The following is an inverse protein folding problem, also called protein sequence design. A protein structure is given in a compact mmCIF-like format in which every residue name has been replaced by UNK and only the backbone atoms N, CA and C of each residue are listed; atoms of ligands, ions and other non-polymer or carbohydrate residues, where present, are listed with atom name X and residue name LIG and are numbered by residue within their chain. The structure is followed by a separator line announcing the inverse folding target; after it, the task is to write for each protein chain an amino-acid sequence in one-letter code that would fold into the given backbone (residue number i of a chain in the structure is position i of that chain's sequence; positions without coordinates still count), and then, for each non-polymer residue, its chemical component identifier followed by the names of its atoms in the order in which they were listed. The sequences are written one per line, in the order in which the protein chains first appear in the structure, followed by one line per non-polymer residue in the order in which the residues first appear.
data_IF_331201008925
#
_entry.id   IF_331201008925
#
_cell.length_a   1.000
_cell.length_b   1.000
_cell.length_c   1.000
_cell.angle_alpha   90.00
_cell.angle_beta   90.00
_cell.angle_gamma   90.00
#
_symmetry.space_group_name_H-M   'P 1'
#
loop_
_entity.id
_entity.type
_entity.pdbx_description
1 polymer ?
#
# COMPACT_ATOMS: atom_id res chain seq x y z
N UNK A 1 -0.62 -0.81 -9.33
CA UNK A 1 0.25 -0.27 -8.74
C UNK A 1 0.62 -1.24 -7.53
N UNK A 2 1.55 -0.68 -7.03
CA UNK A 2 1.95 -1.82 -5.50
C UNK A 2 2.17 -0.46 -4.44
N UNK A 3 1.67 -0.65 -3.57
CA UNK A 3 2.23 0.10 -2.29
C UNK A 3 2.75 -0.74 -0.84
N UNK A 4 3.89 -0.02 -0.50
CA UNK A 4 4.17 -0.65 0.84
C UNK A 4 3.51 0.00 2.22
N UNK A 5 2.89 -0.58 2.95
CA UNK A 5 2.33 -0.04 3.88
C UNK A 5 3.55 -0.33 5.21
N UNK A 6 4.39 0.84 5.38
CA UNK A 6 5.99 -0.15 6.15
C UNK A 6 5.72 0.04 7.73
N UNK A 7 4.47 1.25 7.89
CA UNK A 7 4.42 1.87 8.99
C UNK A 7 2.66 1.03 9.92
N UNK A 8 2.36 0.02 9.39
CA UNK A 8 1.35 -1.11 8.51
C UNK A 8 0.37 -0.26 9.53
N UNK A 9 0.08 0.61 8.83
CA UNK A 9 -1.34 1.92 9.32
C UNK A 9 -2.37 1.03 9.07
N UNK A 10 -3.42 1.14 9.80
CA UNK A 10 -4.88 1.02 9.80
C UNK A 10 -5.80 2.06 8.85
N UNK A 11 -5.95 2.29 7.80
CA UNK A 11 -6.29 3.27 6.89
C UNK A 11 -7.75 2.89 6.94
N UNK A 12 -8.35 1.85 7.11
CA UNK A 12 -9.99 1.81 7.70
C UNK A 12 -10.53 2.33 8.73
N UNK A 13 -9.42 2.47 9.68
CA UNK A 13 -9.70 2.26 11.26
C UNK A 13 -9.81 4.24 11.02
N UNK A 14 -8.59 4.88 9.91
CA UNK A 14 -8.07 6.12 10.36
C UNK A 14 -9.33 7.29 8.95
N UNK A 15 -9.68 6.60 8.54
CA UNK A 15 -10.33 7.12 7.06
C UNK A 15 -11.73 6.75 6.43
N UNK A 16 -12.30 5.32 7.14
CA UNK A 16 -13.67 4.84 6.93
C UNK A 16 -13.18 3.85 5.98
N UNK A 17 -14.04 2.58 5.52
CA UNK A 17 -14.52 1.64 5.22
C UNK A 17 -13.86 1.10 4.12
N UNK A 18 -13.88 2.47 3.14
CA UNK A 18 -13.33 2.37 1.78
C UNK A 18 -12.02 2.97 1.33
N UNK A 19 -11.01 3.12 2.73
CA UNK A 19 -9.53 3.98 2.56
C UNK A 19 -8.69 3.02 2.98
N UNK A 20 -7.62 2.80 1.38
CA UNK A 20 -6.91 1.41 1.35
C UNK A 20 -5.25 1.63 1.95
N UNK A 21 -5.18 3.23 1.56
CA UNK A 21 -3.88 3.67 1.40
C UNK A 21 -3.89 5.29 1.60
N UNK A 22 -2.70 6.02 2.21
CA UNK A 22 -2.94 7.40 2.33
C UNK A 22 -1.04 7.66 2.04
N UNK A 23 -0.75 8.81 1.32
CA UNK A 23 0.41 9.53 1.29
C UNK A 23 0.73 10.97 1.48
N UNK A 24 1.78 11.20 1.96
CA UNK A 24 1.52 12.98 2.08
C UNK A 24 1.56 13.66 1.14
N UNK A 25 1.20 14.97 1.39
CA UNK A 25 0.52 16.04 0.56
C UNK A 25 2.03 16.50 0.31
N UNK A 26 3.12 16.79 1.26
CA UNK A 26 4.39 17.30 1.14
C UNK A 26 5.67 16.12 0.64
N UNK A 27 6.52 17.25 0.33
CA UNK A 27 7.97 15.95 0.08
C UNK A 27 7.86 14.87 -1.15
N UNK A 28 8.50 13.82 -0.69
CA UNK A 28 8.87 12.72 -1.96
C UNK A 28 7.61 12.13 -1.98
N UNK A 29 6.37 12.13 -1.06
CA UNK A 29 5.35 11.14 -1.35
C UNK A 29 4.33 11.92 -2.53
N UNK A 30 3.88 13.18 -2.28
CA UNK A 30 3.42 14.22 -2.64
C UNK A 30 3.32 14.15 -4.54
N UNK A 31 4.33 13.48 -4.75
CA UNK A 31 4.58 13.36 -5.94
C UNK A 31 4.07 11.70 -6.67
N UNK A 32 4.02 10.77 -6.41
CA UNK A 32 3.45 9.30 -6.16
C UNK A 32 2.11 9.00 -6.49
N UNK A 33 2.23 8.19 -7.20
CA UNK A 33 0.54 7.48 -7.83
C UNK A 33 -0.28 8.78 -8.07
N UNK A 34 -0.02 9.11 -9.17
CA UNK A 34 -0.39 10.83 -9.53
C UNK A 34 -1.54 10.00 -10.58
N UNK A 35 -0.96 8.97 -11.53
CA UNK A 35 -1.62 8.11 -12.54
C UNK A 35 -2.73 7.62 -12.59
N UNK A 36 -3.15 7.52 -11.54
CA UNK A 36 -3.99 6.07 -10.94
C UNK A 36 -5.28 6.37 -11.40
N UNK A 37 -6.33 5.59 -12.52
CA UNK A 37 -7.22 5.54 -12.84
C UNK A 37 -8.36 4.86 -12.25
N UNK A 38 -9.34 5.21 -12.38
CA UNK A 38 -10.64 4.58 -11.38
C UNK A 38 -10.58 2.80 -12.03
N UNK A 39 -10.92 2.02 -11.39
CA UNK A 39 -10.78 0.49 -11.99
C UNK A 39 -9.45 -0.02 -11.82
N UNK A 40 -8.36 0.72 -11.62
CA UNK A 40 -6.51 -0.18 -11.62
C UNK A 40 -6.73 -0.43 -10.12
N UNK A 41 -6.08 -1.38 -10.84
CA UNK A 41 -5.35 -2.99 -9.67
C UNK A 41 -4.02 -2.31 -8.84
N UNK A 42 -4.62 -1.93 -7.94
CA UNK A 42 -3.68 -1.30 -6.67
C UNK A 42 -3.48 -2.76 -5.37
N UNK A 43 -2.16 -2.87 -5.33
CA UNK A 43 -1.69 -4.29 -4.19
C UNK A 43 -1.04 -3.17 -3.02
N UNK A 44 -1.58 -3.44 -1.66
CA UNK A 44 -1.11 -3.06 -0.76
C UNK A 44 -0.18 -4.22 0.08
N UNK A 45 0.58 -4.12 0.51
CA UNK A 45 1.74 -4.73 1.09
C UNK A 45 1.80 -4.70 3.03
N UNK A 46 1.21 -5.13 3.90
CA UNK A 46 1.10 -5.35 4.94
C UNK A 46 2.21 -6.32 6.20
N UNK A 47 2.73 -6.06 6.77
CA UNK A 47 3.22 -6.94 7.92
C UNK A 47 1.63 -7.54 8.48
N UNK A 48 1.67 -9.04 8.65
CA UNK A 48 0.73 -9.62 9.52
C UNK A 48 0.56 -9.87 10.83
N UNK A 49 2.08 -10.12 11.10
CA UNK A 49 2.29 -10.04 12.61
C UNK A 49 3.38 -9.46 12.94
N UNK A 50 3.47 -9.05 14.69
CA UNK A 50 4.72 -8.15 15.04
C UNK A 50 5.97 -8.59 14.66
N UNK A 51 6.09 -9.85 13.98
CA UNK A 51 7.76 -10.78 14.58
C UNK A 51 7.90 -10.62 12.78
N UNK A 52 6.54 -9.67 11.86
CA UNK A 52 7.24 -9.38 11.12
C UNK A 52 7.40 -10.66 9.97
N UNK A 53 7.41 -12.05 10.04
CA UNK A 53 7.63 -13.52 9.50
C UNK A 53 6.48 -13.47 8.37
N UNK A 54 5.31 -12.97 8.32
CA UNK A 54 3.99 -12.82 7.42
C UNK A 54 3.89 -11.83 7.14
N UNK A 55 3.21 -11.89 5.48
CA UNK A 55 3.02 -10.63 4.87
C UNK A 55 2.05 -11.03 4.34
N UNK A 56 0.54 -9.89 4.01
CA UNK A 56 -0.54 -9.77 3.94
C UNK A 56 -0.30 -8.72 2.44
N UNK A 57 -0.96 -9.50 1.57
CA UNK A 57 -1.03 -8.72 0.32
C UNK A 57 -2.82 -8.24 0.11
N UNK A 58 -3.12 -7.33 0.00
CA UNK A 58 -4.73 -6.91 -0.29
C UNK A 58 -4.19 -6.47 -1.76
N UNK A 59 -5.41 -7.05 -2.55
CA UNK A 59 -5.60 -6.22 -4.28
C UNK A 59 -6.62 -5.22 -3.98
N UNK A 60 -6.85 -4.00 -4.02
CA UNK A 60 -7.67 -3.19 -4.55
C UNK A 60 -8.56 -2.92 -6.08
N UNK A 61 -9.37 -2.62 -6.22
CA UNK A 61 -9.69 -1.79 -7.28
C UNK A 61 -9.86 -0.17 -6.87
N UNK A 62 -8.51 0.38 -7.17
CA UNK A 62 -9.26 2.11 -7.20
C UNK A 62 -10.60 2.84 -7.30
N UNK A 63 -10.84 3.51 -6.95
CA UNK A 63 -12.08 4.16 -6.94
C UNK A 63 -11.81 5.81 -7.37
N UNK A 64 -11.41 6.49 -5.97
CA UNK A 64 -10.77 7.94 -6.29
C UNK A 64 -10.13 7.91 -5.29
N UNK A 65 -9.32 9.33 -5.24
CA UNK A 65 -8.26 9.66 -3.88
C UNK A 65 -9.14 11.27 -3.48
N UNK A 66 -9.16 11.13 -2.02
CA UNK A 66 -9.87 11.77 -1.58
C UNK A 66 -7.98 12.80 -0.33
N UNK A 67 -8.19 14.45 0.04
CA UNK A 67 -8.01 15.02 0.75
C UNK A 67 -8.44 14.92 2.45
N UNK A 68 -7.74 14.63 3.07
CA UNK A 68 -8.38 14.39 4.45
C UNK A 68 -7.26 14.69 5.57
N UNK A 69 -7.78 15.28 7.02
CA UNK A 69 -6.96 15.73 7.66
C UNK A 69 -6.74 13.85 8.54
N UNK A 70 -5.47 13.70 9.12
CA UNK A 70 -4.99 12.63 9.67
C UNK A 70 -5.00 13.10 11.12
N UNK A 71 -4.84 11.78 12.25
CA UNK A 71 -5.30 12.23 13.30
C UNK A 71 -4.10 12.87 14.19
N UNK A 72 -2.75 13.05 13.32
CA UNK A 72 -1.89 14.48 13.92
C UNK A 72 -2.27 16.16 13.27
N UNK A 73 -3.34 16.52 11.96
CA UNK A 73 -3.93 17.62 11.92
C UNK A 73 -2.97 17.93 10.67
N UNK A 74 -2.55 16.66 9.71
CA UNK A 74 -1.96 16.63 8.64
C UNK A 74 -2.47 16.64 7.72
N UNK A 75 -2.70 16.94 6.47
CA UNK A 75 -3.52 16.84 5.18
C UNK A 75 -2.62 15.81 4.18
N UNK A 76 -3.37 14.61 4.21
CA UNK A 76 -3.00 12.99 2.84
C UNK A 76 -3.82 13.38 2.24
N UNK A 77 -3.20 12.50 0.97
CA UNK A 77 -4.38 11.92 -0.35
C UNK A 77 -4.66 10.73 0.33
N UNK A 78 -5.73 10.65 0.55
CA UNK A 78 -6.20 9.22 0.63
C UNK A 78 -6.67 8.18 -0.02
N UNK A 79 -6.16 7.39 -0.65
CA UNK A 79 -6.78 5.99 -1.73
C UNK A 79 -7.67 5.12 -1.41
N UNK A 80 -8.81 5.58 -2.28
CA UNK A 80 -10.27 4.65 -1.75
C UNK A 80 -10.54 3.92 -2.87
N UNK A 81 -11.08 2.62 -2.48
CA UNK A 81 -11.13 1.90 -3.77
C UNK A 81 -12.07 0.63 -2.65
N UNK A 82 -12.00 -0.55 -3.82
CA UNK A 82 -13.08 -2.03 -3.13
C UNK A 82 -12.36 -2.85 -3.14
N UNK A 83 -11.89 -3.54 -2.14
CA UNK A 83 -11.22 -5.18 -2.13
C UNK A 83 -11.47 -5.86 -2.61
N UNK A 84 -10.44 -6.59 -3.53
CA UNK A 84 -10.84 -7.42 -4.72
C UNK A 84 -10.24 -8.87 -3.67
N UNK A 85 -9.42 -8.88 -3.29
CA UNK A 85 -8.80 -10.25 -2.64
C UNK A 85 -7.54 -9.75 -1.92
N UNK A 86 -7.92 -11.14 -0.94
CA UNK A 86 -6.58 -11.37 -0.26
C UNK A 86 -5.86 -12.30 0.15
N UNK A 87 -4.38 -12.30 -0.04
CA UNK A 87 -3.50 -13.40 0.28
C UNK A 87 -2.35 -12.97 1.38
N UNK A 88 -1.97 -14.29 2.13
CA UNK A 88 -1.47 -14.23 2.93
C UNK A 88 -0.14 -14.90 3.06
N UNK A 89 1.18 -14.48 2.90
CA UNK A 89 2.78 -15.12 2.40
C UNK A 89 3.30 -15.10 3.74
N UNK A 90 4.39 -16.28 3.78
CA UNK A 90 5.63 -16.04 4.67
C UNK A 90 6.46 -15.12 3.88
N UNK A 91 7.34 -14.54 4.17
CA UNK A 91 7.97 -12.62 3.91
C UNK A 91 8.62 -13.40 2.86
N UNK A 92 9.36 -15.21 2.85
CA UNK A 92 10.71 -15.43 2.60
C UNK A 92 9.88 -15.60 1.06
N UNK A 93 8.67 -16.64 0.94
CA UNK A 93 8.26 -17.07 0.09
C UNK A 93 7.64 -15.16 -0.63
N UNK A 94 7.12 -14.42 -0.23
CA UNK A 94 6.90 -13.29 -0.82
C UNK A 94 7.89 -12.68 -1.20
N UNK A 95 9.20 -12.72 -0.87
CA UNK A 95 10.12 -11.93 -1.54
C UNK A 95 10.40 -12.84 -2.58
N UNK A 96 10.71 -14.23 -3.05
CA UNK A 96 10.87 -14.81 -3.90
C UNK A 96 9.59 -14.98 -5.23
N UNK A 97 8.57 -14.38 -4.71
CA UNK A 97 7.69 -14.55 -5.58
C UNK A 97 7.40 -13.40 -7.12
N UNK A 98 7.29 -13.71 -7.93
CA UNK A 98 7.40 -13.02 -9.50
C UNK A 98 6.47 -12.31 -9.28
N UNK A 99 5.11 -12.39 -8.37
CA UNK A 99 4.16 -11.23 -8.38
C UNK A 99 4.09 -9.84 -7.55
N UNK A 100 5.48 -10.50 -6.24
CA UNK A 100 5.98 -9.41 -5.23
C UNK A 100 7.00 -9.18 -5.19
N UNK A 101 8.32 -10.08 -5.62
CA UNK A 101 9.40 -9.88 -5.40
C UNK A 101 9.82 -8.34 -5.56
N UNK A 102 9.11 -7.29 -6.26
CA UNK A 102 9.49 -6.05 -6.54
C UNK A 102 9.49 -5.56 -5.12
N UNK A 103 8.37 -5.46 -4.47
CA UNK A 103 8.36 -4.92 -3.43
C UNK A 103 9.34 -4.81 -2.28
N UNK A 104 10.11 -5.53 -2.25
CA UNK A 104 11.58 -6.17 -1.23
C UNK A 104 12.59 -5.94 -2.07
N UNK A 105 14.16 -5.74 -1.09
CA UNK A 105 15.34 -5.32 -1.05
C UNK A 105 15.51 -6.72 -1.31
N UNK A 106 17.09 -6.60 -1.24
CA UNK A 106 17.45 -7.46 -1.72
C UNK A 106 18.34 -8.86 -0.72
N UNK A 107 17.84 -7.88 0.78
CA UNK A 107 17.77 -8.79 2.02
C UNK A 107 16.24 -9.38 2.33
N UNK A 108 15.43 -9.46 1.01
CA UNK A 108 13.70 -9.35 1.88
C UNK A 108 13.42 -8.58 2.59
N UNK A 109 13.57 -7.57 2.73
CA UNK A 109 12.59 -6.40 3.86
C UNK A 109 12.21 -5.55 2.40
N UNK A 110 11.00 -5.29 3.13
CA UNK A 110 10.30 -4.28 2.09
C UNK A 110 11.26 -2.94 1.82
N UNK A 111 11.19 -2.18 0.81
CA UNK A 111 11.90 -1.36 -0.11
C UNK A 111 11.50 -0.33 0.92
N UNK A 112 12.07 0.85 0.86
CA UNK A 112 11.67 2.11 1.35
C UNK A 112 10.69 2.86 0.92
N UNK A 113 10.72 2.69 -0.17
CA UNK A 113 9.65 3.38 -1.17
C UNK A 113 8.33 3.52 -0.64
N UNK A 114 7.05 3.68 -0.86
CA UNK A 114 6.10 3.40 0.11
C UNK A 114 5.09 3.01 -1.84
N UNK A 115 5.71 3.73 -2.84
CA UNK A 115 4.84 3.37 -3.90
C UNK A 115 5.81 2.64 -4.83
N UNK A 116 5.47 1.34 -5.40
CA UNK A 116 6.37 0.48 -6.43
C UNK A 116 5.35 0.81 -8.39
N UNK A 117 5.48 0.89 -9.02
CA UNK A 117 5.42 0.93 -10.45
C UNK A 117 5.44 -0.59 -10.74
N UNK A 118 4.04 -0.96 -11.38
CA UNK A 118 4.32 -1.82 -11.88
C UNK A 118 5.12 -2.05 -13.22
N UNK A 119 5.16 -3.22 -13.77
CA UNK A 119 6.27 -3.19 -15.28
C UNK A 119 5.27 -2.82 -16.01
N UNK A 120 5.68 -1.90 -16.68
CA UNK A 120 5.06 -2.01 -18.39
C UNK A 120 4.93 -3.48 -19.09
#
# INVERSE_FOLDING_TARGET
MFFNNLANRNHKNLYGADAFYDLETSGYQSGLAKDLCSGDLCIVANYEDKDRTMVKFACYSFARETLEIDKQGKPQRVLRGHLKSTEILRKTAAASDPRYSRMFDKLGRFKQAPVVAMAA
#
